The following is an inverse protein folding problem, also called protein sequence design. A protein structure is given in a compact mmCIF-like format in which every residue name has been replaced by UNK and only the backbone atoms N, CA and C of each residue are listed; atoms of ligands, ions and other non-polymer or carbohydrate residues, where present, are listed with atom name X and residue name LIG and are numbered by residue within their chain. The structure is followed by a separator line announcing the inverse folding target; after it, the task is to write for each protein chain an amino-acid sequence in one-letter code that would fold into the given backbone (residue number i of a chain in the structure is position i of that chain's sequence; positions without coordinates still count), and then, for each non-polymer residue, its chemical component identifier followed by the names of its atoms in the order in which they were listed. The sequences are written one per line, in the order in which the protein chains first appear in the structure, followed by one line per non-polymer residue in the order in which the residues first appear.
data_IF_003764944229
#
_entry.id   IF_003764944229
#
_cell.length_a   1.000
_cell.length_b   1.000
_cell.length_c   1.000
_cell.angle_alpha   90.00
_cell.angle_beta   90.00
_cell.angle_gamma   90.00
#
_symmetry.space_group_name_H-M   'P 1'
#
loop_
_entity.id
_entity.type
_entity.pdbx_description
1 polymer ?
#
# COMPACT_ATOMS: atom_id res chain seq x y z
N UNK A 1 -4.73 -7.59 -9.85
CA UNK A 1 -4.65 -9.43 -9.37
C UNK A 1 -4.32 -9.40 -8.43
N UNK A 2 -5.44 -10.04 -7.89
CA UNK A 2 -4.70 -10.69 -6.18
C UNK A 2 -4.22 -12.15 -6.58
N UNK A 3 -3.15 -11.58 -4.73
CA UNK A 3 -2.46 -13.36 -5.31
C UNK A 3 -2.34 -13.55 -3.81
N UNK A 4 -2.70 -15.15 -3.55
CA UNK A 4 -2.42 -15.32 -2.57
C UNK A 4 -1.76 -17.19 -2.17
N UNK A 5 -1.22 -17.21 -1.06
CA UNK A 5 -0.74 -18.64 -0.90
C UNK A 5 -1.48 -19.96 -1.77
N UNK A 6 -2.56 -20.21 -1.19
CA UNK A 6 -3.36 -20.81 -1.67
C UNK A 6 -4.78 -20.71 -2.66
N UNK A 7 -5.07 -21.80 -3.27
CA UNK A 7 -6.43 -21.26 -4.04
C UNK A 7 -7.90 -21.20 -3.71
N UNK A 8 -7.77 -21.44 -2.52
CA UNK A 8 -9.18 -21.32 -1.56
C UNK A 8 -9.31 -19.96 -1.44
N UNK A 9 -8.21 -19.08 -0.95
CA UNK A 9 -7.67 -17.82 -0.69
C UNK A 9 -8.01 -17.00 -1.86
N UNK A 10 -7.54 -17.84 -2.96
CA UNK A 10 -7.62 -16.39 -4.15
C UNK A 10 -9.45 -16.87 -4.61
N UNK A 11 -10.01 -17.53 -4.80
CA UNK A 11 -11.10 -18.19 -4.87
C UNK A 11 -12.27 -17.31 -3.83
N UNK A 12 -12.03 -16.96 -2.77
CA UNK A 12 -12.60 -15.92 -1.71
C UNK A 12 -12.45 -14.70 -2.18
N UNK A 13 -11.02 -14.47 -2.43
CA UNK A 13 -10.95 -12.89 -2.88
C UNK A 13 -11.90 -12.70 -3.90
N UNK A 14 -11.65 -13.76 -4.66
CA UNK A 14 -12.42 -13.21 -6.51
C UNK A 14 -13.67 -13.38 -5.91
N UNK A 15 -14.43 -12.96 -5.43
CA UNK A 15 -15.93 -13.57 -5.32
C UNK A 15 -16.65 -14.11 -6.07
N UNK A 16 -17.73 -13.74 -6.01
CA UNK A 16 -18.76 -14.58 -6.78
C UNK A 16 -19.10 -14.47 -8.00
N UNK A 17 -18.03 -13.78 -9.03
CA UNK A 17 -17.89 -13.46 -10.41
C UNK A 17 -17.57 -14.18 -11.03
N UNK A 18 -17.24 -15.54 -10.91
CA UNK A 18 -16.74 -16.40 -11.55
C UNK A 18 -15.68 -16.54 -11.79
N UNK A 19 -14.63 -15.81 -11.07
CA UNK A 19 -13.64 -15.25 -11.39
C UNK A 19 -12.88 -17.07 -11.73
N UNK A 20 -11.93 -17.11 -12.68
CA UNK A 20 -10.43 -18.39 -12.86
C UNK A 20 -9.45 -17.82 -11.59
N UNK A 21 -8.86 -19.21 -11.14
CA UNK A 21 -7.78 -19.22 -10.31
C UNK A 21 -6.63 -19.90 -11.32
N UNK A 22 -5.52 -19.31 -11.01
CA UNK A 22 -4.57 -19.59 -11.38
C UNK A 22 -3.87 -19.95 -10.49
N UNK A 23 -2.56 -21.28 -11.27
CA UNK A 23 -0.68 -20.56 -9.74
C UNK A 23 0.20 -19.82 -10.92
N UNK A 24 0.62 -18.95 -10.27
CA UNK A 24 1.20 -17.88 -10.89
C UNK A 24 2.93 -18.55 -10.42
N UNK A 25 3.72 -19.00 -12.16
CA UNK A 25 4.99 -19.42 -12.23
C UNK A 25 6.09 -17.96 -12.44
N UNK A 26 6.73 -17.68 -11.46
CA UNK A 26 7.60 -16.26 -11.78
C UNK A 26 8.86 -17.28 -12.28
N UNK A 27 9.57 -16.88 -13.41
CA UNK A 27 10.69 -17.09 -14.02
C UNK A 27 12.00 -16.27 -13.58
N UNK A 28 12.01 -15.08 -13.83
CA UNK A 28 12.74 -13.93 -13.39
C UNK A 28 13.61 -14.48 -11.77
N UNK A 29 14.71 -13.82 -12.18
CA UNK A 29 15.53 -14.30 -10.56
C UNK A 29 15.47 -13.10 -10.05
N UNK A 30 15.32 -12.08 -10.39
CA UNK A 30 15.31 -11.18 -9.67
C UNK A 30 13.99 -10.67 -9.06
N UNK A 31 12.86 -11.34 -8.96
CA UNK A 31 11.56 -11.08 -8.77
C UNK A 31 11.47 -10.32 -7.20
N UNK A 32 10.52 -9.29 -7.01
CA UNK A 32 10.51 -8.85 -5.88
C UNK A 32 9.14 -9.46 -5.27
N UNK A 33 9.11 -10.28 -4.24
CA UNK A 33 8.50 -11.00 -3.71
C UNK A 33 7.78 -10.74 -2.24
N UNK A 34 6.44 -10.05 -1.96
CA UNK A 34 6.46 -9.56 -0.65
C UNK A 34 5.10 -9.95 -0.28
N UNK A 35 5.32 -10.59 0.66
CA UNK A 35 4.01 -11.20 2.03
C UNK A 35 3.14 -10.04 3.10
N UNK A 36 2.32 -9.86 3.39
CA UNK A 36 1.57 -9.58 4.52
C UNK A 36 1.17 -10.31 5.02
N UNK A 37 0.86 -10.42 6.58
CA UNK A 37 -0.10 -11.17 7.50
C UNK A 37 -1.46 -11.22 7.28
N UNK A 38 -1.72 -9.91 7.01
CA UNK A 38 -3.13 -9.59 6.63
C UNK A 38 -4.05 -10.03 4.91
N UNK A 39 -4.84 -10.62 5.29
CA UNK A 39 -5.12 -11.38 4.23
C UNK A 39 -5.73 -10.60 2.90
N UNK A 40 -5.65 -9.42 3.37
CA UNK A 40 -6.33 -9.02 2.16
C UNK A 40 -5.48 -7.02 2.56
N UNK A 41 -4.34 -6.64 2.02
CA UNK A 41 -4.58 -5.16 2.55
C UNK A 41 -5.32 -4.42 2.81
N UNK A 42 -6.68 -4.45 1.97
CA UNK A 42 -7.74 -3.29 2.81
C UNK A 42 -8.23 -3.65 4.33
N UNK A 43 -8.11 -4.55 4.82
CA UNK A 43 -8.31 -4.88 5.81
C UNK A 43 -7.15 -4.26 6.95
N UNK A 44 -6.40 -3.85 6.38
CA UNK A 44 -4.77 -3.26 7.10
C UNK A 44 -5.65 -2.63 8.34
N UNK A 45 -5.23 -2.35 10.06
CA UNK A 45 -5.92 -1.52 10.48
C UNK A 45 -5.58 0.06 9.98
N UNK A 46 -4.16 0.40 9.02
CA UNK A 46 -3.99 1.54 9.05
C UNK A 46 -4.64 2.33 7.48
N UNK A 47 -5.63 1.44 7.15
CA UNK A 47 -6.69 2.11 6.00
C UNK A 47 -7.66 3.14 6.96
N UNK A 48 -8.12 3.03 7.73
CA UNK A 48 -8.49 3.68 8.81
C UNK A 48 -8.26 4.14 9.64
N UNK A 49 -7.15 4.13 9.87
CA UNK A 49 -6.04 4.87 11.44
C UNK A 49 -5.18 6.26 10.59
N UNK A 50 -4.47 6.26 9.34
CA UNK A 50 -3.86 6.86 8.58
C UNK A 50 -4.82 7.73 8.46
N UNK A 51 -5.93 7.77 7.64
CA UNK A 51 -6.77 9.28 7.29
C UNK A 51 -7.44 10.07 8.45
N UNK A 52 -7.94 9.26 9.62
CA UNK A 52 -7.77 9.94 10.92
C UNK A 52 -6.49 10.82 11.51
N UNK A 53 -5.49 10.06 11.63
CA UNK A 53 -4.19 11.30 11.51
C UNK A 53 -3.85 12.19 10.54
N UNK A 54 -3.84 11.88 9.65
CA UNK A 54 -3.99 13.08 8.38
C UNK A 54 -4.80 14.12 8.77
N UNK A 55 -6.07 13.78 9.01
CA UNK A 55 -7.46 14.94 9.89
C UNK A 55 -6.93 15.34 11.23
N UNK A 56 -6.22 14.80 11.75
CA UNK A 56 -6.09 15.53 12.93
C UNK A 56 -4.81 16.09 13.36
N UNK A 57 -3.67 16.23 11.97
CA UNK A 57 -2.52 16.66 11.79
C UNK A 57 -3.22 18.04 10.62
N UNK A 58 -4.00 18.16 10.11
CA UNK A 58 -4.62 19.23 9.26
C UNK A 58 -5.49 20.05 10.65
N UNK A 59 -5.90 19.52 11.81
CA UNK A 59 -6.38 20.25 12.35
C UNK A 59 -7.81 20.31 12.22
N UNK A 60 -9.32 20.50 13.23
CA UNK A 60 -10.57 20.30 12.90
C UNK A 60 -11.06 21.37 11.88
N UNK A 61 -10.64 22.57 11.86
CA UNK A 61 -11.03 24.00 11.27
C UNK A 61 -10.20 24.23 9.86
N UNK A 62 -9.23 23.40 9.72
CA UNK A 62 -8.81 23.30 8.67
C UNK A 62 -9.17 23.46 7.13
N UNK A 63 -10.76 23.43 7.18
CA UNK A 63 -11.70 23.36 6.27
C UNK A 63 -12.49 25.01 6.68
N UNK A 64 -12.35 25.61 7.68
CA UNK A 64 -13.36 26.26 8.26
C UNK A 64 -11.82 27.47 8.18
N UNK A 65 -10.94 26.90 7.90
CA UNK A 65 -9.95 27.87 8.23
C UNK A 65 -9.48 29.44 7.30
N UNK A 66 -8.87 29.82 7.68
CA UNK A 66 -8.56 31.25 6.53
C UNK A 66 -7.82 30.48 5.65
N UNK A 67 -7.72 31.78 4.33
CA UNK A 67 -7.24 31.62 3.14
C UNK A 67 -5.54 30.99 3.32
N UNK A 68 -4.95 31.93 3.94
CA UNK A 68 -3.84 31.83 4.47
C UNK A 68 -3.24 30.41 4.42
N UNK A 69 -4.11 29.97 5.93
CA UNK A 69 -3.38 28.46 6.38
C UNK A 69 -3.86 27.38 5.20
N UNK A 70 -5.05 27.58 4.13
CA UNK A 70 -5.01 26.87 3.42
C UNK A 70 -4.24 26.76 2.32
N UNK A 71 -3.57 27.55 1.66
CA UNK A 71 -2.71 27.89 1.25
C UNK A 71 -1.09 27.09 1.70
N UNK A 72 -0.85 27.39 2.74
CA UNK A 72 0.48 26.29 3.45
C UNK A 72 0.26 25.16 2.83
N UNK A 73 -0.89 24.57 2.72
CA UNK A 73 -0.95 22.63 2.26
C UNK A 73 -1.49 22.76 1.13
N UNK A 74 -2.17 23.52 0.39
CA UNK A 74 -2.82 23.71 -0.70
C UNK A 74 -1.78 22.81 -2.14
N UNK A 75 -0.51 22.99 -2.30
CA UNK A 75 0.46 22.53 -2.71
C UNK A 75 0.23 21.22 -2.86
N UNK A 76 0.16 20.78 -1.92
CA UNK A 76 0.26 19.05 -2.21
C UNK A 76 -0.99 18.63 -2.94
N UNK A 77 -1.69 19.23 -3.32
CA UNK A 77 -3.32 18.80 -4.61
C UNK A 77 -2.80 19.77 -5.61
N UNK A 78 -1.65 20.15 -5.80
CA UNK A 78 -1.16 20.78 -7.57
C UNK A 78 -1.24 19.50 -7.97
N UNK A 79 -1.94 19.35 -9.37
CA UNK A 79 -2.17 18.19 -10.24
C UNK A 79 -0.47 18.44 -10.92
N UNK A 80 0.11 16.99 -10.86
CA UNK A 80 1.45 16.73 -11.85
C UNK A 80 2.53 16.95 -11.16
N UNK A 81 3.00 17.09 -9.65
CA UNK A 81 4.19 17.19 -9.48
C UNK A 81 4.93 15.90 -9.09
N UNK A 82 6.25 16.41 -9.65
CA UNK A 82 6.84 15.65 -9.55
C UNK A 82 7.55 14.92 -8.23
N UNK A 83 8.55 14.09 -7.71
CA UNK A 83 8.60 13.45 -6.47
C UNK A 83 9.17 14.71 -6.36
N UNK A 84 10.29 15.43 -6.52
CA UNK A 84 11.67 16.46 -6.18
C UNK A 84 10.73 17.12 -5.42
N UNK A 85 9.87 17.88 -6.22
CA UNK A 85 8.50 19.15 -5.69
C UNK A 85 7.83 18.50 -5.10
N UNK A 86 7.42 17.14 -4.46
CA UNK A 86 6.34 16.46 -3.61
C UNK A 86 7.83 16.73 -2.27
N UNK A 87 8.57 16.06 -2.71
CA UNK A 87 9.82 16.13 -1.31
C UNK A 87 10.22 18.18 -0.80
N UNK A 88 10.37 18.81 -1.70
CA UNK A 88 10.46 20.02 -1.49
C UNK A 88 8.92 20.61 -0.69
N UNK A 89 8.14 20.41 -0.88
CA UNK A 89 6.80 20.91 -0.11
C UNK A 89 6.82 20.34 0.96
N UNK A 90 7.61 19.11 1.51
CA UNK A 90 7.69 18.82 3.05
C UNK A 90 9.11 19.45 3.36
N UNK A 91 9.93 20.20 2.87
CA UNK A 91 10.92 21.00 3.78
C UNK A 91 10.42 22.11 4.81
N UNK A 92 9.31 22.73 4.74
CA UNK A 92 8.51 24.02 5.40
C UNK A 92 7.40 23.67 6.00
N UNK A 93 7.99 24.55 7.23
CA UNK A 93 6.55 24.85 8.15
C UNK A 93 5.87 23.55 8.62
N UNK A 94 4.27 23.67 8.43
CA UNK A 94 3.46 22.72 9.12
C UNK A 94 4.01 21.51 8.59
N UNK A 95 4.07 21.25 6.86
CA UNK A 95 4.09 20.33 6.38
C UNK A 95 5.38 19.19 6.28
N UNK A 96 5.96 19.75 6.79
CA UNK A 96 7.59 18.57 7.96
C UNK A 96 7.01 18.39 8.83
N UNK A 97 6.03 18.87 9.73
CA UNK A 97 5.52 17.75 10.72
C UNK A 97 4.93 16.96 10.72
N UNK A 98 4.17 16.84 9.50
CA UNK A 98 3.14 16.49 9.17
C UNK A 98 3.38 14.49 8.44
N UNK A 99 4.48 15.54 7.76
CA UNK A 99 4.94 14.47 7.50
C UNK A 99 6.13 13.37 8.39
N UNK A 100 6.86 14.02 8.92
CA UNK A 100 7.49 12.95 9.87
C UNK A 100 6.08 12.20 11.16
N UNK A 101 5.57 12.82 11.73
CA UNK A 101 3.84 12.34 12.14
C UNK A 101 3.58 11.39 11.90
N UNK A 102 2.76 11.43 9.97
CA UNK A 102 2.46 10.63 9.34
C UNK A 102 3.09 9.17 8.72
N UNK A 103 4.71 9.62 8.28
CA UNK A 103 5.85 8.09 8.30
C UNK A 103 6.04 7.32 9.47
N UNK A 104 6.11 8.18 10.61
CA UNK A 104 6.41 7.37 12.27
C UNK A 104 5.16 6.86 12.71
N UNK A 105 3.99 7.21 11.69
CA UNK A 105 3.19 6.29 12.40
C UNK A 105 2.79 4.67 11.58
N UNK A 106 3.27 4.76 10.35
CA UNK A 106 3.15 3.65 8.69
C UNK A 106 3.91 2.60 10.03
N UNK A 107 3.06 1.43 10.43
CA UNK A 107 3.57 0.10 10.33
C UNK A 107 3.23 -1.09 9.31
N UNK A 108 2.37 -0.62 8.25
CA UNK A 108 2.52 -1.54 6.98
C UNK A 108 3.75 -2.01 6.08
N UNK A 109 4.35 -1.36 6.51
CA UNK A 109 5.24 -2.05 5.75
C UNK A 109 6.47 -2.85 6.74
N UNK A 110 6.49 -2.63 8.17
CA UNK A 110 7.08 -3.20 8.94
C UNK A 110 6.49 -4.81 9.62
N UNK A 111 5.19 -4.69 8.89
CA UNK A 111 4.81 -6.13 8.36
C UNK A 111 4.96 -6.87 7.25
N UNK A 112 5.55 -6.49 6.13
CA UNK A 112 5.77 -6.55 4.97
C UNK A 112 7.22 -7.21 4.90
N UNK A 113 6.66 -8.77 4.23
CA UNK A 113 8.09 -9.84 4.42
C UNK A 113 8.32 -9.67 2.82
N UNK A 114 9.72 -9.74 2.55
CA UNK A 114 10.37 -9.60 1.71
C UNK A 114 11.00 -11.28 1.29
N UNK A 115 10.38 -11.49 0.42
CA UNK A 115 10.71 -12.98 0.10
C UNK A 115 11.69 -13.05 -1.38
N UNK A 116 12.59 -13.75 -1.14
CA UNK A 116 13.21 -14.90 -2.08
C UNK A 116 12.43 -15.72 -3.08
N UNK A 117 12.67 -16.42 -4.31
CA UNK A 117 11.85 -16.82 -4.84
C UNK A 117 11.93 -18.09 -4.43
N UNK A 118 12.96 -18.86 -3.45
CA UNK A 118 13.33 -20.14 -3.26
C UNK A 118 12.81 -20.59 -1.82
N UNK A 119 11.71 -18.90 -0.93
CA UNK A 119 11.83 -18.95 0.21
C UNK A 119 10.51 -19.22 0.30
N UNK A 120 9.90 -20.76 1.21
CA UNK A 120 8.44 -20.97 1.17
C UNK A 120 7.83 -19.68 1.58
N UNK A 121 6.56 -19.62 1.78
CA UNK A 121 5.34 -18.19 2.01
C UNK A 121 5.66 -18.93 3.21
N UNK A 122 5.80 -17.26 4.26
CA UNK A 122 5.80 -17.31 5.97
C UNK A 122 4.79 -17.59 6.05
N UNK A 123 3.55 -17.54 5.70
CA UNK A 123 1.80 -18.21 5.91
C UNK A 123 1.31 -18.40 4.86
N UNK A 124 0.03 -19.39 5.29
CA UNK A 124 -0.64 -19.75 4.63
C UNK A 124 -1.95 -19.14 4.63
N UNK A 125 -1.81 -18.29 5.08
CA UNK A 125 -2.65 -16.84 4.66
C UNK A 125 -2.05 -15.66 4.85
N UNK A 126 -2.51 -14.51 3.88
CA UNK A 126 -1.89 -13.22 3.37
C UNK A 126 -2.11 -12.91 2.22
N UNK A 127 -1.87 -11.39 2.05
CA UNK A 127 -1.65 -11.14 0.39
C UNK A 127 -0.27 -11.21 -0.10
N UNK A 128 -0.31 -11.56 -1.32
CA UNK A 128 1.19 -11.29 -1.58
C UNK A 128 1.10 -10.39 -2.81
N UNK A 129 1.97 -9.20 -2.93
CA UNK A 129 2.67 -8.42 -3.91
C UNK A 129 4.09 -8.83 -4.65
N UNK A 130 3.89 -8.53 -6.16
CA UNK A 130 5.28 -9.47 -7.01
C UNK A 130 5.08 -8.34 -7.96
N UNK A 131 6.50 -8.19 -7.87
CA UNK A 131 6.95 -7.06 -8.89
C UNK A 131 8.19 -8.29 -9.84
N UNK A 132 7.98 -8.52 -10.98
CA UNK A 132 8.92 -9.61 -11.72
C UNK A 132 8.61 -8.85 -13.25
N UNK A 133 10.18 -8.93 -14.20
CA UNK A 133 9.88 -8.92 -15.69
C UNK A 133 9.45 -9.89 -16.27
N UNK A 134 9.30 -11.10 -15.69
CA UNK A 134 8.56 -12.49 -16.34
C UNK A 134 7.73 -12.95 -15.50
N UNK A 135 6.44 -13.36 -15.74
CA UNK A 135 5.73 -14.57 -14.89
C UNK A 135 4.84 -15.20 -16.48
N UNK A 136 4.15 -16.17 -15.51
CA UNK A 136 3.42 -16.60 -16.46
C UNK A 136 2.44 -17.16 -15.57
N UNK A 137 0.68 -17.04 -15.77
CA UNK A 137 -0.32 -17.84 -15.41
C UNK A 137 -1.21 -19.21 -15.76
N UNK A 138 -1.01 -20.21 -14.34
CA UNK A 138 -1.28 -21.81 -15.04
C UNK A 138 -2.44 -21.63 -14.76
N UNK A 139 -3.78 -21.88 -15.70
CA UNK A 139 -5.40 -22.10 -15.04
C UNK A 139 -4.74 -23.68 -13.70
N UNK A 140 -5.80 -23.25 -12.64
CA UNK A 140 -5.54 -24.06 -12.13
C UNK A 140 -7.42 -25.04 -12.26
N UNK A 141 -7.47 -26.48 -12.35
CA UNK A 141 -8.65 -26.80 -12.99
C UNK A 141 -9.51 -27.09 -11.35
#
# INVERSE_FOLDING_TARGET
MYASPTADLAKEAGGSWGGQVFKLEIAAENAKICQIDQWDAKVHPEVKSLPKLLNACLGDDWISGNLQEKQDIAALWAPCLSKDEVDQLFCFGRLKDMRERLWGAIRFWDEAHLLTREQALNNFSGEIFIEAEEWRLIPLQ
#
